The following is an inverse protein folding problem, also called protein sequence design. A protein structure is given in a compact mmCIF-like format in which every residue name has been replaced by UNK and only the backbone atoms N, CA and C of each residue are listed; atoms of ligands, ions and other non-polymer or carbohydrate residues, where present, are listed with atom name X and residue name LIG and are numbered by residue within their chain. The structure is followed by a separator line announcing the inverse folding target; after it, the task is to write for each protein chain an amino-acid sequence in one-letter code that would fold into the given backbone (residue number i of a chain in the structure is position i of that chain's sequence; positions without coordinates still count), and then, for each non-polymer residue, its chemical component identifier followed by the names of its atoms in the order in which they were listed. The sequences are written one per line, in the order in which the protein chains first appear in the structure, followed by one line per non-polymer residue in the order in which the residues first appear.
data_IF_113056562553
#
_entry.id   IF_113056562553
#
_cell.length_a   1.000
_cell.length_b   1.000
_cell.length_c   1.000
_cell.angle_alpha   90.00
_cell.angle_beta   90.00
_cell.angle_gamma   90.00
#
_symmetry.space_group_name_H-M   'P 1'
#
loop_
_entity.id
_entity.type
_entity.pdbx_description
1 polymer ?
#
# COMPACT_ATOMS: atom_id res chain seq x y z
N UNK A 1 -10.19 17.22 6.41
CA UNK A 1 -11.55 16.91 5.65
C UNK A 1 -11.67 15.50 5.99
N UNK A 2 -12.24 14.86 6.10
CA UNK A 2 -13.37 13.87 7.09
C UNK A 2 -12.76 12.85 6.99
N UNK A 3 -11.87 12.03 8.23
CA UNK A 3 -11.64 10.67 8.42
C UNK A 3 -13.15 9.81 8.82
N UNK A 4 -14.18 10.00 8.64
CA UNK A 4 -15.20 9.27 8.89
C UNK A 4 -16.26 8.66 8.42
N UNK A 5 -15.39 7.96 8.03
CA UNK A 5 -15.95 6.53 6.56
C UNK A 5 -14.59 5.33 7.16
N UNK A 6 -14.61 4.84 8.48
CA UNK A 6 -14.06 3.88 9.28
C UNK A 6 -15.39 2.52 8.98
N UNK A 7 -15.63 2.48 7.46
CA UNK A 7 -15.81 1.55 7.16
C UNK A 7 -14.98 0.40 7.65
N UNK A 8 -15.27 -0.98 8.31
CA UNK A 8 -14.75 -1.79 8.85
C UNK A 8 -13.56 -3.11 8.51
N UNK A 9 -12.69 -3.25 9.15
CA UNK A 9 -11.05 -3.69 8.89
C UNK A 9 -12.16 -5.29 8.06
N UNK A 10 -12.86 -5.77 7.85
CA UNK A 10 -13.84 -6.32 7.43
C UNK A 10 -14.01 -6.49 5.69
N UNK A 11 -14.52 -5.50 5.62
CA UNK A 11 -14.54 -4.44 4.12
C UNK A 11 -13.06 -4.46 3.57
N UNK A 12 -11.77 -4.19 3.81
CA UNK A 12 -10.30 -4.77 3.62
C UNK A 12 -9.72 -5.77 3.27
N UNK A 13 -10.05 -6.20 4.46
CA UNK A 13 -9.99 -7.95 4.07
C UNK A 13 -10.65 -8.43 3.27
N UNK A 14 -11.61 -8.37 3.07
CA UNK A 14 -12.49 -8.60 2.08
C UNK A 14 -12.22 -8.41 0.64
N UNK A 15 -11.78 -7.14 0.58
CA UNK A 15 -10.64 -6.61 -0.58
C UNK A 15 -9.76 -6.84 -0.96
N UNK A 16 -8.47 -7.36 -0.14
CA UNK A 16 -7.53 -7.65 0.12
C UNK A 16 -7.24 -9.28 -0.42
N UNK A 17 -8.03 -9.91 0.35
CA UNK A 17 -7.44 -11.44 0.34
C UNK A 17 -9.34 -12.01 -0.71
N UNK A 18 -9.95 -11.13 -1.73
CA UNK A 18 -10.57 -10.89 -2.98
C UNK A 18 -9.90 -12.06 -4.00
N UNK A 19 -10.74 -13.45 -4.32
CA UNK A 19 -10.12 -14.23 -5.45
C UNK A 19 -10.40 -13.52 -6.88
N UNK A 20 -8.90 -12.65 -6.96
CA UNK A 20 -9.19 -11.58 -8.19
C UNK A 20 -8.53 -13.24 -9.53
N UNK A 21 -8.54 -13.33 -10.15
CA UNK A 21 -7.70 -13.72 -11.59
C UNK A 21 -6.65 -13.08 -12.22
N UNK A 22 -6.20 -11.74 -11.56
CA UNK A 22 -5.14 -11.30 -11.54
C UNK A 22 -4.95 -10.10 -10.23
N UNK A 23 -3.57 -10.05 -10.21
CA UNK A 23 -2.95 -9.20 -8.86
C UNK A 23 -2.62 -8.00 -9.34
N UNK A 24 -2.73 -7.14 -8.80
CA UNK A 24 -2.24 -5.71 -8.97
C UNK A 24 -1.21 -5.17 -8.42
N UNK A 25 0.11 -4.88 -8.77
CA UNK A 25 0.85 -4.17 -8.04
C UNK A 25 1.29 -2.78 -8.43
N UNK A 26 1.02 -2.16 -7.54
CA UNK A 26 1.16 -0.52 -7.52
C UNK A 26 2.55 -0.16 -7.75
N UNK A 27 3.16 0.80 -8.72
CA UNK A 27 4.34 1.32 -7.99
C UNK A 27 4.32 2.40 -7.28
N UNK A 28 4.81 2.83 -6.30
CA UNK A 28 4.61 4.13 -5.55
C UNK A 28 5.68 5.37 -5.90
N UNK A 29 5.85 6.40 -5.84
CA UNK A 29 6.58 6.85 -5.85
C UNK A 29 5.60 9.11 -4.99
N UNK A 30 6.41 9.72 -5.30
CA UNK A 30 6.13 11.18 -3.95
C UNK A 30 4.72 11.20 -4.35
N UNK A 31 3.79 11.30 -5.11
CA UNK A 31 2.34 11.76 -4.69
C UNK A 31 1.80 10.27 -4.38
N UNK A 32 2.05 9.36 -4.23
CA UNK A 32 1.68 7.94 -3.34
C UNK A 32 2.19 7.32 -2.16
N UNK A 33 3.16 8.37 -1.29
CA UNK A 33 3.82 7.84 -0.32
C UNK A 33 3.13 8.02 0.73
N UNK A 34 2.19 8.86 0.83
CA UNK A 34 1.74 9.15 1.85
C UNK A 34 0.83 8.52 2.66
N UNK A 35 0.29 7.97 3.89
CA UNK A 35 -0.56 7.26 4.23
C UNK A 35 -2.06 7.16 3.68
N UNK A 36 -2.63 8.60 3.63
CA UNK A 36 -4.11 8.21 3.65
C UNK A 36 -4.23 7.82 2.20
N UNK A 37 -3.17 7.81 0.83
CA UNK A 37 -3.01 7.24 -0.19
C UNK A 37 -2.69 5.48 -0.16
N UNK A 38 -1.76 5.91 0.37
CA UNK A 38 -1.46 4.34 0.32
C UNK A 38 -2.94 3.05 0.59
N UNK A 39 -3.19 3.88 2.54
CA UNK A 39 -5.25 3.13 2.92
C UNK A 39 -5.95 3.45 1.48
N UNK A 40 -5.63 4.41 0.36
CA UNK A 40 -6.88 4.36 -0.62
C UNK A 40 -6.40 3.33 -1.29
N UNK A 41 -5.51 3.25 -2.07
CA UNK A 41 -4.91 2.02 -3.08
C UNK A 41 -5.09 0.65 -2.66
N UNK A 42 -4.93 0.46 -0.96
CA UNK A 42 -5.00 -1.00 -0.83
C UNK A 42 -6.31 -0.98 -0.76
N UNK A 43 -7.51 -0.33 -0.24
CA UNK A 43 -9.19 -0.02 -0.37
C UNK A 43 -10.10 -0.39 -1.47
N UNK A 44 -8.79 0.32 -3.01
CA UNK A 44 -9.31 0.45 -4.51
C UNK A 44 -8.86 -1.29 -4.86
N UNK A 45 -8.06 -1.80 -4.00
CA UNK A 45 -8.21 -3.56 -4.64
C UNK A 45 -6.24 -3.84 -4.36
N UNK A 46 -5.16 -2.77 -4.27
CA UNK A 46 -3.65 -3.19 -4.74
C UNK A 46 -3.65 -3.94 -3.93
N UNK A 47 -2.86 -5.23 -4.49
CA UNK A 47 -2.40 -6.21 -3.94
C UNK A 47 -1.14 -6.23 -3.15
N UNK A 48 -0.38 -5.63 -4.10
CA UNK A 48 0.95 -5.40 -3.95
C UNK A 48 2.03 -3.74 -4.19
N UNK A 49 3.02 -3.26 -3.44
CA UNK A 49 3.74 -2.16 -3.57
C UNK A 49 5.01 -2.51 -4.00
N UNK A 50 5.19 -1.93 -5.23
CA UNK A 50 6.78 -1.79 -5.82
C UNK A 50 7.19 -0.58 -5.69
N UNK A 51 8.17 -0.55 -5.38
CA UNK A 51 9.67 0.46 -5.04
C UNK A 51 10.53 0.51 -5.96
N UNK A 52 10.62 1.11 -6.64
CA UNK A 52 11.86 1.48 -7.74
C UNK A 52 13.10 1.98 -7.02
N UNK A 53 13.63 1.35 -6.90
CA UNK A 53 15.52 2.02 -6.39
C UNK A 53 16.32 2.64 -7.40
N UNK A 54 15.87 2.79 -8.75
CA UNK A 54 16.98 3.71 -9.73
C UNK A 54 16.26 5.00 -9.22
N UNK A 55 15.32 5.71 -8.71
CA UNK A 55 14.65 6.69 -8.20
C UNK A 55 14.56 7.21 -6.54
N UNK A 56 14.23 8.63 -6.32
CA UNK A 56 14.36 8.72 -5.27
C UNK A 56 15.15 8.65 -3.32
N UNK A 57 15.10 8.96 -2.34
CA UNK A 57 15.96 8.79 -1.85
C UNK A 57 15.63 7.30 -0.73
N UNK A 58 16.34 6.99 -0.16
CA UNK A 58 16.12 5.28 0.90
C UNK A 58 14.86 6.53 1.89
N UNK A 59 15.27 7.66 2.71
CA UNK A 59 14.59 8.10 3.54
C UNK A 59 13.05 8.50 2.79
N UNK A 60 12.71 8.85 1.88
CA UNK A 60 11.08 8.40 1.18
C UNK A 60 10.94 7.25 1.18
N UNK A 61 11.08 6.44 1.03
CA UNK A 61 11.07 4.89 0.92
C UNK A 61 10.74 4.45 2.11
N UNK A 62 11.46 4.60 3.09
CA UNK A 62 11.74 4.12 4.54
C UNK A 62 10.03 5.05 5.25
N UNK A 63 9.81 6.39 4.84
CA UNK A 63 8.69 6.22 5.76
C UNK A 63 7.59 5.98 5.20
N UNK A 64 7.73 5.28 3.52
CA UNK A 64 6.54 5.11 2.68
C UNK A 64 6.16 3.15 3.17
N UNK A 65 7.15 2.71 3.61
CA UNK A 65 7.28 1.44 4.19
C UNK A 65 6.56 1.40 5.52
N UNK A 66 7.12 2.18 6.27
CA UNK A 66 6.59 2.62 7.54
C UNK A 66 4.72 2.88 7.64
N UNK A 67 4.23 3.63 6.48
CA UNK A 67 2.78 3.80 6.24
C UNK A 67 2.07 2.32 5.63
N UNK A 68 3.13 1.66 4.50
CA UNK A 68 2.35 0.14 4.58
C UNK A 68 2.22 -0.34 6.06
N UNK A 69 3.21 -0.60 6.82
CA UNK A 69 3.31 -1.49 8.11
C UNK A 69 2.49 -0.81 9.11
N UNK A 70 2.37 0.46 9.13
CA UNK A 70 0.97 0.79 10.11
C UNK A 70 -0.51 0.28 9.13
N UNK A 71 -0.67 0.45 7.89
CA UNK A 71 -1.91 0.20 7.67
C UNK A 71 -2.10 -1.22 7.77
N UNK A 72 -0.83 -2.44 7.29
CA UNK A 72 -0.94 -3.64 7.49
C UNK A 72 -1.47 -4.21 9.23
N UNK A 73 -0.90 -3.37 9.77
CA UNK A 73 -1.09 -3.46 11.58
C UNK A 73 -2.67 -2.95 12.14
N UNK A 74 -2.60 -2.12 11.05
CA UNK A 74 -3.98 -1.35 11.81
C UNK A 74 -5.52 -2.26 11.25
N UNK A 75 -4.95 -2.82 9.88
CA UNK A 75 -6.72 -3.55 9.12
C UNK A 75 -6.22 -4.73 9.59
N UNK A 76 -4.82 -5.62 10.35
CA UNK A 76 -4.76 -7.17 10.14
C UNK A 76 -4.52 -7.69 8.47
N UNK A 77 -4.12 -7.05 8.08
CA UNK A 77 -3.82 -7.63 6.27
C UNK A 77 -2.07 -7.69 6.14
N UNK A 78 -1.91 -8.61 5.26
CA UNK A 78 -0.37 -8.57 4.45
C UNK A 78 -0.67 -7.74 3.25
N UNK A 79 0.55 -6.78 3.07
CA UNK A 79 0.28 -6.05 1.49
C UNK A 79 2.31 -6.59 1.52
N UNK A 80 2.20 -7.29 0.60
CA UNK A 80 3.85 -7.64 -0.46
C UNK A 80 4.19 -6.17 -0.73
N UNK A 81 5.81 -5.91 -0.36
CA UNK A 81 6.79 -4.66 -0.78
C UNK A 81 7.89 -5.74 -1.60
N UNK A 82 7.93 -5.32 -3.26
CA UNK A 82 8.52 -5.54 -4.06
C UNK A 82 9.78 -4.16 -4.06
N UNK A 83 11.09 -5.24 -3.81
CA UNK A 83 12.05 -3.79 -4.24
C UNK A 83 12.60 -4.45 -5.83
N UNK A 84 12.57 -2.98 -6.38
CA UNK A 84 13.10 -3.12 -8.08
C UNK A 84 13.99 -2.52 -8.58
N UNK A 85 15.22 -3.33 -8.52
CA UNK A 85 17.07 -3.07 -8.51
C UNK A 85 17.14 -2.23 -9.85
N UNK A 86 18.03 -1.36 -9.31
CA UNK A 86 18.55 -0.48 -10.99
C UNK A 86 19.18 -1.71 -11.90
N UNK A 87 19.51 -1.89 -13.15
CA UNK A 87 19.89 -3.03 -13.73
C UNK A 87 21.57 -2.16 -13.85
#
# INVERSE_FOLDING_TARGET
MKLTHLNTFSELKSTVYSMKQAKIIATIGPASMNLDTITKLVREGVDAFRFNFSHGTYEEKDKAIENVRFVEEKFDIEIPLIADLPT
#
